data_IF_934552614951
#
_entry.id   IF_934552614951
#
_cell.length_a   1.000
_cell.length_b   1.000
_cell.length_c   1.000
_cell.angle_alpha   90.00
_cell.angle_beta   90.00
_cell.angle_gamma   90.00
#
_symmetry.space_group_name_H-M   'P 1'
#
loop_
_entity.id
_entity.type
_entity.pdbx_description
1 polymer ?
#
# COMPACT_ATOMS: atom_id res chain seq x y z
N UNK A 1 14.56 -0.79 -0.10
CA UNK A 1 13.15 0.61 0.58
C UNK A 1 11.93 -0.04 0.78
N UNK A 2 11.52 0.66 1.54
CA UNK A 2 10.23 0.54 2.26
C UNK A 2 9.01 1.29 1.67
N UNK A 3 8.13 0.72 1.70
CA UNK A 3 7.27 1.57 0.81
C UNK A 3 5.50 1.43 1.36
N UNK A 4 5.41 1.88 1.96
CA UNK A 4 3.90 1.69 2.85
C UNK A 4 2.50 2.79 1.83
N UNK A 5 1.54 2.16 1.65
CA UNK A 5 0.48 2.76 1.18
C UNK A 5 -0.85 2.76 2.31
N UNK A 6 -2.00 3.83 1.81
CA UNK A 6 -3.16 3.72 2.90
C UNK A 6 -4.06 2.97 2.46
N UNK A 7 -4.26 1.76 1.19
CA UNK A 7 -4.65 0.94 0.60
C UNK A 7 -5.40 1.47 -0.05
N UNK A 8 -6.37 0.52 -1.01
CA UNK A 8 -7.61 0.85 -2.35
C UNK A 8 -8.46 0.09 -2.05
N UNK A 9 -9.73 0.45 -2.67
CA UNK A 9 -10.97 -0.17 -2.62
C UNK A 9 -10.64 -1.13 -3.69
N UNK A 10 -10.95 -2.51 -3.20
CA UNK A 10 -11.14 -3.69 -4.35
C UNK A 10 -12.43 -3.31 -4.93
N UNK A 11 -13.73 -2.62 -4.86
CA UNK A 11 -14.75 -2.37 -4.98
C UNK A 11 -14.62 -1.45 -6.57
N UNK A 12 -14.04 -0.39 -6.12
CA UNK A 12 -14.16 0.53 -6.83
C UNK A 12 -14.23 0.78 -8.12
N UNK A 13 -13.78 -0.39 -8.77
CA UNK A 13 -14.00 -0.68 -10.54
C UNK A 13 -15.31 -1.37 -10.44
N UNK A 14 -15.85 -1.64 -9.62
CA UNK A 14 -17.78 -2.39 -9.32
C UNK A 14 -18.14 -1.45 -9.18
N UNK A 15 -18.04 -0.33 -8.74
CA UNK A 15 -19.24 1.11 -8.40
C UNK A 15 -19.52 2.16 -9.74
N UNK A 16 -18.54 2.04 -10.79
CA UNK A 16 -19.13 2.96 -12.00
C UNK A 16 -19.15 2.02 -13.08
N UNK A 17 -19.80 2.20 -14.26
CA UNK A 17 -20.03 1.54 -15.64
C UNK A 17 -19.89 2.91 -16.51
N UNK A 18 -19.32 2.24 -17.51
CA UNK A 18 -19.44 3.21 -18.54
C UNK A 18 -20.34 3.78 -19.25
N UNK A 19 -21.40 3.31 -19.10
CA UNK A 19 -22.65 3.46 -19.87
C UNK A 19 -23.25 4.57 -18.59
N UNK A 20 -23.07 4.60 -17.42
CA UNK A 20 -23.61 5.69 -15.93
C UNK A 20 -22.41 7.36 -16.57
N UNK A 21 -21.01 6.64 -16.80
CA UNK A 21 -20.37 7.83 -16.99
C UNK A 21 -20.30 8.51 -17.96
N UNK A 22 -21.02 7.94 -19.03
CA UNK A 22 -21.27 8.73 -20.50
C UNK A 22 -22.31 9.70 -20.44
N UNK A 23 -22.72 9.77 -19.33
CA UNK A 23 -24.22 10.50 -18.74
C UNK A 23 -23.33 11.85 -17.96
N UNK A 24 -22.03 11.61 -17.35
CA UNK A 24 -21.32 12.55 -16.15
C UNK A 24 -21.00 14.00 -16.90
N UNK A 25 -21.24 15.21 -16.07
CA UNK A 25 -20.46 16.05 -16.24
C UNK A 25 -19.07 16.36 -15.11
N UNK A 26 -18.61 17.53 -15.82
CA UNK A 26 -17.01 18.00 -14.58
C UNK A 26 -17.17 17.87 -13.14
N UNK A 27 -18.63 17.69 -12.20
CA UNK A 27 -18.40 17.98 -11.09
C UNK A 27 -18.28 16.17 -10.71
N UNK A 28 -19.04 15.68 -11.56
CA UNK A 28 -19.70 14.10 -11.29
C UNK A 28 -18.48 13.33 -11.39
N UNK A 29 -17.52 13.73 -12.13
CA UNK A 29 -16.34 13.08 -12.64
C UNK A 29 -14.87 13.56 -11.45
N UNK A 30 -14.97 14.55 -10.88
CA UNK A 30 -14.13 15.03 -10.02
C UNK A 30 -13.70 14.10 -8.77
N UNK A 31 -15.17 13.41 -8.32
CA UNK A 31 -14.49 12.55 -7.12
C UNK A 31 -14.29 11.62 -7.49
N UNK A 32 -14.53 10.51 -8.29
CA UNK A 32 -14.33 9.47 -8.71
C UNK A 32 -12.83 9.46 -9.06
N UNK A 33 -12.45 10.25 -9.92
CA UNK A 33 -11.18 10.92 -10.46
C UNK A 33 -9.97 10.96 -9.93
N UNK A 34 -10.16 11.43 -8.63
CA UNK A 34 -9.03 11.51 -7.50
C UNK A 34 -8.73 10.23 -7.37
N UNK A 35 -9.93 9.43 -6.71
CA UNK A 35 -9.69 7.94 -6.21
C UNK A 35 -8.99 6.67 -7.48
N UNK A 36 -9.36 7.03 -8.27
CA UNK A 36 -9.00 6.11 -9.97
C UNK A 36 -7.58 6.31 -9.76
N UNK A 37 -6.85 7.48 -9.36
CA UNK A 37 -5.51 8.67 -10.19
C UNK A 37 -5.05 7.73 -8.98
N UNK A 38 -5.39 8.14 -7.59
CA UNK A 38 -4.84 7.53 -6.62
C UNK A 38 -4.21 6.06 -6.27
N UNK A 39 -5.45 4.87 -7.03
CA UNK A 39 -5.61 3.80 -6.70
C UNK A 39 -4.55 3.45 -8.13
N UNK A 40 -4.52 4.09 -9.36
CA UNK A 40 -3.84 3.80 -10.34
C UNK A 40 -2.11 4.25 -10.16
N UNK A 41 -1.66 4.90 -10.01
CA UNK A 41 -0.28 5.20 -9.22
C UNK A 41 0.33 4.63 -8.24
N UNK A 42 -0.61 4.33 -7.20
CA UNK A 42 -0.17 2.47 -6.22
C UNK A 42 0.39 1.54 -7.24
N UNK A 43 -0.71 1.08 -7.91
CA UNK A 43 -0.25 -0.15 -9.32
C UNK A 43 1.09 0.06 -9.44
N UNK A 44 0.83 1.67 -10.31
CA UNK A 44 2.19 1.40 -11.26
C UNK A 44 3.31 1.88 -10.71
N UNK A 45 3.47 2.57 -9.48
CA UNK A 45 4.56 2.71 -8.98
C UNK A 45 4.80 1.05 -8.20
N UNK A 46 4.16 0.75 -7.89
CA UNK A 46 4.61 -0.63 -7.14
C UNK A 46 5.16 -1.81 -8.33
N UNK A 47 4.15 -1.74 -9.63
CA UNK A 47 4.71 -2.35 -10.68
C UNK A 47 6.64 -2.02 -11.65
N UNK A 48 6.86 -0.63 -11.14
CA UNK A 48 7.68 0.38 -11.86
C UNK A 48 8.78 -0.46 -10.97
N UNK A 49 8.62 -0.31 -9.87
CA UNK A 49 9.90 -0.40 -8.80
C UNK A 49 10.28 -2.31 -8.30
N UNK A 50 8.91 -2.99 -8.68
CA UNK A 50 8.93 -4.56 -8.76
C UNK A 50 10.05 -4.53 -9.70
N UNK A 51 9.45 -4.78 -10.90
CA UNK A 51 10.36 -4.53 -12.20
C UNK A 51 11.92 -4.34 -11.92
N UNK A 52 12.51 -3.23 -11.69
CA UNK A 52 13.44 -2.66 -11.63
C UNK A 52 14.26 -3.85 -10.19
N UNK A 53 13.62 -3.81 -9.27
CA UNK A 53 14.47 -4.61 -8.30
C UNK A 53 14.52 -6.58 -8.78
N UNK A 54 13.53 -6.70 -9.24
CA UNK A 54 13.71 -8.08 -9.74
C UNK A 54 14.24 -8.16 -10.89
N UNK A 55 14.75 -7.48 -11.96
CA UNK A 55 15.54 -7.69 -12.88
C UNK A 55 17.31 -7.37 -12.25
N UNK A 56 17.19 -6.93 -11.19
CA UNK A 56 18.67 -7.01 -10.38
C UNK A 56 18.94 -7.98 -9.41
N UNK A 57 17.88 -9.13 -9.50
CA UNK A 57 17.83 -10.48 -8.63
C UNK A 57 18.02 -9.77 -7.20
N UNK A 58 17.03 -8.80 -6.69
CA UNK A 58 16.79 -8.44 -5.33
C UNK A 58 15.67 -7.83 -5.11
N UNK A 59 15.14 -8.67 -5.41
CA UNK A 59 13.02 -8.21 -4.97
C UNK A 59 12.98 -8.17 -3.56
N UNK A 60 14.00 -8.84 -2.98
CA UNK A 60 13.94 -8.65 -1.42
C UNK A 60 13.91 -7.58 -0.61
N UNK A 61 14.50 -6.85 -1.54
CA UNK A 61 15.14 -5.05 -1.19
C UNK A 61 14.10 -4.22 -1.45
N UNK A 62 13.15 -4.63 -1.35
CA UNK A 62 11.68 -3.45 -1.77
C UNK A 62 10.55 -4.65 -1.68
N UNK A 63 9.85 -3.29 0.02
CA UNK A 63 8.93 -4.03 0.12
C UNK A 63 7.72 -3.05 0.65
N UNK A 64 6.64 -3.41 -0.41
CA UNK A 64 5.61 -2.41 -0.80
C UNK A 64 4.75 -3.28 0.65
N UNK A 65 3.92 -2.44 1.39
CA UNK A 65 2.78 -3.08 2.25
C UNK A 65 2.00 -1.76 1.92
N UNK A 66 0.72 -2.76 1.21
CA UNK A 66 -0.64 -2.46 0.90
C UNK A 66 -1.73 -3.01 1.28
N UNK A 67 -3.20 -2.28 1.50
CA UNK A 67 -4.14 -2.82 1.58
C UNK A 67 -5.29 -2.91 0.36
N UNK A 68 -5.22 -4.13 -0.70
CA UNK A 68 -6.36 -3.88 -1.76
C UNK A 68 -7.66 -4.02 -1.67
N UNK A 69 -7.95 -4.35 -0.40
CA UNK A 69 -9.24 -4.38 -0.36
C UNK A 69 -10.19 -3.67 0.78
N UNK A 70 -10.17 -2.31 0.53
CA UNK A 70 -10.73 -1.84 1.40
C UNK A 70 -12.43 -1.67 1.67
N UNK A 71 -13.07 -1.28 2.22
CA UNK A 71 -14.49 -1.53 2.18
C UNK A 71 -15.39 -0.51 3.13
N UNK A 72 -16.81 -0.32 2.76
CA UNK A 72 -17.06 0.73 3.82
C UNK A 72 -16.60 2.17 3.78
N UNK A 73 -16.52 2.50 5.10
CA UNK A 73 -16.42 3.64 5.54
C UNK A 73 -14.66 4.06 5.51
N UNK A 74 -13.98 2.45 5.25
CA UNK A 74 -12.75 2.63 5.80
C UNK A 74 -11.97 3.11 3.69
N UNK A 75 -13.36 3.13 2.73
CA UNK A 75 -12.39 3.93 1.32
C UNK A 75 -12.55 5.38 1.58
N UNK A 76 -13.40 5.94 2.11
CA UNK A 76 -13.61 7.37 2.52
C UNK A 76 -12.48 8.33 2.93
N UNK A 77 -11.51 9.20 2.32
CA UNK A 77 -10.56 9.52 2.76
C UNK A 77 -10.79 10.74 4.12
N UNK A 78 -11.76 11.10 3.82
CA UNK A 78 -12.07 12.37 4.67
C UNK A 78 -13.02 12.45 5.67
N UNK A 79 -13.18 10.78 6.21
CA UNK A 79 -14.07 10.50 7.18
C UNK A 79 -13.57 10.55 8.21
N UNK A 80 -12.98 11.28 9.18
CA UNK A 80 -12.79 11.33 10.43
C UNK A 80 -13.62 10.88 11.62
N UNK A 81 -14.23 10.81 11.35
CA UNK A 81 -15.28 10.26 12.46
C UNK A 81 -14.31 8.97 13.60
N UNK A 82 -14.52 9.32 14.70
CA UNK A 82 -13.90 8.16 16.12
C UNK A 82 -14.01 6.66 15.56
N UNK A 83 -15.14 6.56 15.02
CA UNK A 83 -15.95 5.11 14.51
C UNK A 83 -14.79 4.57 13.34
N UNK A 84 -14.60 5.65 12.33
CA UNK A 84 -13.92 5.05 10.74
C UNK A 84 -12.47 5.10 11.77
N UNK A 85 -11.98 5.82 12.41
CA UNK A 85 -10.51 6.26 12.91
C UNK A 85 -10.27 4.76 13.76
N UNK A 86 -11.14 4.50 14.36
CA UNK A 86 -10.96 2.88 14.94
C UNK A 86 -10.87 1.51 13.70
N UNK A 87 -11.74 1.90 13.28
CA UNK A 87 -12.20 0.88 11.81
C UNK A 87 -10.60 0.69 10.78
N UNK A 88 -10.12 1.93 10.69
CA UNK A 88 -8.53 2.13 10.28
C UNK A 88 -7.45 1.46 10.81
N UNK A 89 -7.56 1.90 12.74
CA UNK A 89 -6.00 1.26 13.25
C UNK A 89 -6.20 -0.49 12.79
N UNK A 90 -7.68 -0.76 13.01
CA UNK A 90 -7.84 -2.59 13.33
C UNK A 90 -7.67 -2.72 11.76
N UNK A 91 -7.58 -2.22 10.74
CA UNK A 91 -7.04 -2.58 9.05
C UNK A 91 -5.74 -2.70 9.19
N UNK A 92 -5.18 -1.46 9.71
CA UNK A 92 -3.78 -1.63 9.59
C UNK A 92 -2.94 -2.64 10.81
N UNK A 93 -3.27 -3.27 11.67
CA UNK A 93 -3.16 -4.24 13.03
C UNK A 93 -3.54 -5.92 12.19
N UNK A 94 -4.86 -5.77 11.09
CA UNK A 94 -4.74 -7.16 10.60
C UNK A 94 -4.31 -7.26 8.96
N UNK A 95 -3.90 -6.22 8.59
CA UNK A 95 -2.69 -6.03 7.79
C UNK A 95 -1.15 -6.74 7.94
N UNK A 96 -1.11 -6.39 9.44
CA UNK A 96 0.12 -7.04 9.51
C UNK A 96 0.67 -8.42 9.16
N UNK A 97 -1.15 -9.05 10.29
CA UNK A 97 -0.77 -10.85 9.41
C UNK A 97 -0.94 -11.22 7.83
N UNK A 98 -1.42 -10.55 7.18
CA UNK A 98 -1.76 -10.38 5.52
C UNK A 98 -0.02 -11.05 5.14
N UNK A 99 -0.12 -11.80 4.38
CA UNK A 99 0.87 -12.38 3.47
C UNK A 99 1.22 -11.24 2.49
N UNK A 100 2.58 -11.21 2.10
CA UNK A 100 3.35 -10.33 1.40
C UNK A 100 2.95 -10.71 0.04
N UNK A 101 2.44 -11.49 -0.34
CA UNK A 101 2.06 -12.37 -1.91
C UNK A 101 0.92 -13.43 -1.57
N UNK A 102 0.92 -13.74 -2.46
CA UNK A 102 -0.18 -15.10 -2.88
C UNK A 102 0.38 -16.69 -2.67
N UNK A 103 1.87 -16.50 -3.47
CA UNK A 103 2.70 -17.51 -3.21
C UNK A 103 3.31 -18.02 -2.14
N UNK A 104 3.67 -16.43 -1.36
CA UNK A 104 4.40 -16.46 -0.01
C UNK A 104 3.69 -16.19 1.02
N UNK A 105 3.84 -17.21 2.37
CA UNK A 105 3.10 -17.50 3.35
C UNK A 105 4.34 -16.32 4.37
N UNK A 106 5.29 -15.83 3.97
CA UNK A 106 6.11 -14.83 4.56
C UNK A 106 4.64 -13.61 5.05
N UNK A 107 4.54 -13.23 6.55
CA UNK A 107 3.59 -12.06 6.74
C UNK A 107 4.62 -10.71 7.02
N UNK A 108 3.37 -9.79 6.64
CA UNK A 108 3.86 -8.20 6.66
C UNK A 108 4.77 -8.06 8.27
N UNK A 109 4.03 -8.52 9.08
CA UNK A 109 4.47 -8.82 10.69
C UNK A 109 6.75 -9.23 10.65
N UNK A 110 6.71 -10.33 9.75
CA UNK A 110 7.30 -11.30 9.52
C UNK A 110 8.50 -10.32 8.64
N UNK A 111 8.03 -9.98 7.54
CA UNK A 111 8.89 -9.15 6.57
C UNK A 111 9.50 -7.54 7.16
N UNK A 112 8.91 -7.52 7.95
CA UNK A 112 9.17 -5.77 8.68
C UNK A 112 9.93 -6.03 9.74
N UNK A 113 9.66 -7.26 10.91
CA UNK A 113 10.87 -7.22 11.62
C UNK A 113 12.33 -7.79 10.68
N UNK A 114 12.59 -8.57 9.72
CA UNK A 114 13.53 -8.50 8.75
C UNK A 114 13.97 -7.21 8.12
N UNK A 115 13.30 -6.26 7.88
CA UNK A 115 14.07 -4.96 7.65
C UNK A 115 14.21 -4.26 8.62
N UNK A 116 13.94 -4.13 9.77
CA UNK A 116 14.15 -3.52 10.57
C UNK A 116 15.40 -4.10 11.51
N UNK A 117 15.74 -5.24 11.38
CA UNK A 117 16.75 -5.93 11.37
C UNK A 117 18.32 -5.17 10.49
N UNK A 118 17.67 -4.94 9.69
CA UNK A 118 18.74 -4.78 8.24
C UNK A 118 18.82 -3.42 8.36
N UNK A 119 17.74 -3.17 8.89
CA UNK A 119 18.45 -1.29 9.22
C UNK A 119 19.21 -0.70 10.82
N UNK A 120 18.86 -1.99 11.84
CA UNK A 120 19.75 -1.85 12.84
C UNK A 120 21.01 -2.51 12.58
N UNK A 121 21.62 -3.44 11.95
CA UNK A 121 22.77 -3.71 10.98
C UNK A 121 23.28 -2.60 10.51
N UNK A 122 22.61 -2.16 9.48
CA UNK A 122 23.07 -1.05 8.91
C UNK A 122 23.93 0.63 9.81
N UNK A 123 23.12 0.68 10.67
CA UNK A 123 23.16 1.83 11.55
C UNK A 123 24.25 1.37 12.58
N UNK A 124 24.72 0.02 13.33
CA UNK A 124 25.90 -0.82 13.66
C UNK A 124 27.41 -0.48 12.81
N UNK A 125 27.31 -1.31 11.66
CA UNK A 125 28.12 -1.51 11.07
C UNK A 125 28.88 0.34 10.21
N UNK A 126 27.67 1.35 10.59
CA UNK A 126 28.45 3.18 9.80
C UNK A 126 29.02 3.27 11.29
N UNK A 127 28.43 2.95 12.52
CA UNK A 127 28.76 3.77 13.72
C UNK A 127 30.24 3.47 13.81
N UNK A 128 30.27 2.10 13.91
CA UNK A 128 32.03 1.27 13.57
C UNK A 128 32.67 1.55 13.10
N UNK A 129 32.42 2.16 11.35
CA UNK A 129 33.73 2.46 10.71
C UNK A 129 33.37 3.97 10.75
N UNK A 130 33.06 4.52 11.67
CA UNK A 130 33.35 5.96 11.73
C UNK A 130 33.64 6.18 13.05
N UNK A 131 34.23 5.24 14.14
CA UNK A 131 35.36 4.79 14.99
C UNK A 131 36.91 4.86 14.83
N UNK A 132 37.26 4.55 13.42
CA UNK A 132 38.34 4.49 12.67
C UNK A 132 38.65 5.61 12.31
#
# INVERSE_FOLDING_TARGET
LLSLGTGTNSEFAKNYTAEEAAKWGILQWMSPLWEMRSAASSYMNDYYLSTVFQALDSQNNYLRVQENALTGTATTFDDASVANMILLVQVGENLLKKSVSEDNHETYEVALKRFAELLSDRKKLRANKASF
#
